data_IF_767737631693
#
_entry.id   IF_767737631693
#
_cell.length_a   1.000
_cell.length_b   1.000
_cell.length_c   1.000
_cell.angle_alpha   90.00
_cell.angle_beta   90.00
_cell.angle_gamma   90.00
#
_symmetry.space_group_name_H-M   'P 1'
#
loop_
_entity.id
_entity.type
_entity.pdbx_description
1 polymer ?
#
# COMPACT_ATOMS: atom_id res chain seq x y z
N UNK A 1 -4.75 4.96 -11.62
CA UNK A 1 -5.02 4.99 -9.87
C UNK A 1 -6.67 5.41 -9.81
N UNK A 2 -7.64 4.67 -9.09
CA UNK A 2 -8.68 5.37 -8.41
C UNK A 2 -8.55 6.35 -7.22
N UNK A 3 -9.74 6.91 -6.47
CA UNK A 3 -9.24 7.28 -5.02
C UNK A 3 -8.95 6.53 -4.42
N UNK A 4 -9.38 5.14 -4.32
CA UNK A 4 -9.03 4.06 -2.89
C UNK A 4 -7.93 3.59 -3.06
N UNK A 5 -7.36 3.47 -4.45
CA UNK A 5 -6.04 2.64 -4.72
C UNK A 5 -4.61 4.26 -4.29
N UNK A 6 -5.54 5.69 -4.45
CA UNK A 6 -4.40 7.15 -4.11
C UNK A 6 -4.69 6.89 -2.57
N UNK A 7 -5.99 6.29 -2.17
CA UNK A 7 -5.78 6.64 -0.50
C UNK A 7 -4.74 5.14 0.33
N UNK A 8 -4.74 4.35 -0.51
CA UNK A 8 -3.93 3.30 0.02
C UNK A 8 -2.59 3.41 -0.15
N UNK A 9 -2.14 3.79 -1.46
CA UNK A 9 -0.45 4.57 -2.01
C UNK A 9 -0.55 4.99 -0.88
N UNK A 10 -1.30 6.35 -0.78
CA UNK A 10 -0.74 7.53 0.21
C UNK A 10 -0.39 6.96 1.95
N UNK A 11 -1.20 5.86 2.38
CA UNK A 11 -0.94 4.79 3.31
C UNK A 11 0.36 4.62 3.24
N UNK A 12 0.47 3.64 2.35
CA UNK A 12 1.96 2.93 2.59
C UNK A 12 2.97 4.47 2.22
N UNK A 13 3.07 5.18 1.57
CA UNK A 13 4.05 5.92 1.26
C UNK A 13 4.35 7.17 2.31
N UNK A 14 3.53 7.22 3.29
CA UNK A 14 3.75 8.16 4.12
C UNK A 14 4.01 7.08 5.54
N UNK A 15 3.37 6.07 5.57
CA UNK A 15 4.31 4.90 7.04
C UNK A 15 5.79 4.46 6.29
N UNK A 16 6.16 4.77 5.55
CA UNK A 16 7.87 4.32 4.86
C UNK A 16 8.49 5.46 4.74
N UNK A 17 8.10 6.95 5.10
CA UNK A 17 8.46 8.25 4.95
C UNK A 17 9.02 7.77 6.10
N UNK A 18 8.44 7.31 7.30
CA UNK A 18 8.85 7.26 8.37
C UNK A 18 9.58 6.04 8.91
N UNK A 19 10.18 5.02 8.32
CA UNK A 19 10.46 4.51 8.44
C UNK A 19 10.05 2.84 8.48
N UNK A 20 8.14 2.67 8.43
CA UNK A 20 7.41 1.85 8.71
C UNK A 20 6.72 1.10 7.35
N UNK A 21 5.94 -0.19 7.30
CA UNK A 21 5.23 -0.30 6.80
C UNK A 21 4.33 -0.71 6.73
N UNK A 22 2.75 -0.44 6.71
CA UNK A 22 1.39 -0.80 6.87
C UNK A 22 1.34 -2.24 6.97
N UNK A 23 1.05 -2.87 8.44
CA UNK A 23 0.17 -4.18 8.49
C UNK A 23 -1.80 -4.29 7.58
N UNK A 24 -2.02 -5.26 7.44
CA UNK A 24 -2.75 -5.19 6.55
C UNK A 24 -4.34 -4.91 7.55
N UNK A 25 -3.66 -5.36 8.93
CA UNK A 25 -4.93 -4.50 9.95
C UNK A 25 -4.67 -2.78 10.11
N UNK A 26 -3.84 -2.61 9.90
CA UNK A 26 -3.49 -1.09 9.69
C UNK A 26 -4.53 -0.28 8.85
N UNK A 27 -4.32 -0.74 7.51
CA UNK A 27 -4.56 -1.00 6.32
C UNK A 27 -6.29 -0.86 6.23
N UNK A 28 -6.84 -2.15 6.57
CA UNK A 28 -8.04 -2.05 7.01
C UNK A 28 -8.55 -1.02 8.11
N UNK A 29 -7.56 -0.79 9.07
CA UNK A 29 -8.20 0.30 10.12
C UNK A 29 -8.83 1.73 9.01
N UNK A 30 -7.49 2.01 8.49
CA UNK A 30 -7.08 3.32 8.36
C UNK A 30 -8.55 3.60 6.84
N UNK A 31 -8.19 2.40 5.81
CA UNK A 31 -9.13 2.42 4.19
C UNK A 31 -10.73 2.25 4.62
N UNK A 32 -10.93 1.75 5.91
CA UNK A 32 -12.50 1.05 5.80
C UNK A 32 -12.86 0.42 5.32
N UNK A 33 -12.15 -0.29 4.92
CA UNK A 33 -11.89 -1.50 3.75
C UNK A 33 -11.52 -3.11 3.81
N UNK A 34 -12.23 -3.75 3.40
CA UNK A 34 -11.68 -5.56 3.53
C UNK A 34 -10.59 -5.87 3.14
N UNK A 35 -10.40 -6.73 3.65
CA UNK A 35 -8.81 -7.24 2.77
C UNK A 35 -8.26 -7.81 1.49
N UNK A 36 -9.53 -8.22 0.67
CA UNK A 36 -9.76 -8.00 -0.83
C UNK A 36 -9.71 -7.19 -1.70
N UNK A 37 -10.18 -6.54 -0.75
CA UNK A 37 -10.57 -5.08 -1.51
C UNK A 37 -9.18 -3.83 -1.65
N UNK A 38 -8.02 -4.36 -0.55
CA UNK A 38 -6.57 -3.42 -0.22
C UNK A 38 -6.13 -4.75 -0.98
N UNK A 39 -5.70 -5.87 -1.38
CA UNK A 39 -4.97 -6.28 -2.10
C UNK A 39 -5.08 -6.25 -3.46
N UNK A 40 -6.73 -6.17 -4.23
CA UNK A 40 -6.38 -5.77 -5.41
C UNK A 40 -6.24 -4.31 -5.63
N UNK A 41 -6.12 -3.64 -4.81
CA UNK A 41 -5.74 -1.95 -5.12
C UNK A 41 -4.27 -2.26 -5.38
N UNK A 42 -3.44 -2.99 -4.34
CA UNK A 42 -2.07 -2.96 -4.21
C UNK A 42 -1.73 -3.82 -5.57
N UNK A 43 -2.00 -4.64 -5.54
CA UNK A 43 -1.56 -5.63 -7.15
C UNK A 43 -2.03 -4.47 -8.01
N UNK A 44 -3.04 -3.61 -8.33
CA UNK A 44 -2.94 -2.45 -9.26
C UNK A 44 -1.90 -1.57 -9.49
N UNK A 45 -1.56 -1.74 -8.06
CA UNK A 45 -0.59 -0.36 -7.85
C UNK A 45 0.97 -0.84 -8.50
N UNK A 46 1.27 -1.98 -8.24
CA UNK A 46 2.30 -2.89 -8.55
C UNK A 46 2.24 -3.16 -10.06
N UNK A 47 0.96 -3.61 -10.44
CA UNK A 47 1.05 -3.18 -11.89
C UNK A 47 1.46 -2.16 -12.95
N UNK A 48 0.70 -0.83 -12.12
CA UNK A 48 1.09 0.66 -12.41
C UNK A 48 2.64 0.56 -12.56
N UNK A 49 3.32 -0.10 -11.97
CA UNK A 49 4.32 0.04 -11.49
C UNK A 49 4.49 1.60 -9.92
N UNK A 50 3.56 1.93 -9.84
CA UNK A 50 3.54 2.94 -8.45
C UNK A 50 4.32 2.22 -7.35
N UNK A 51 3.99 0.89 -6.95
CA UNK A 51 4.48 0.60 -5.79
C UNK A 51 5.19 -0.83 -6.20
N UNK A 52 6.30 -1.14 -5.69
CA UNK A 52 7.06 -2.51 -5.54
C UNK A 52 7.96 -2.58 -4.62
N UNK A 53 7.52 -3.99 -4.01
CA UNK A 53 8.03 -4.65 -2.68
C UNK A 53 9.68 -5.17 -3.22
N UNK A 54 10.69 -4.55 -2.44
CA UNK A 54 11.78 -5.07 -2.41
C UNK A 54 11.82 -6.25 -1.16
N UNK A 55 11.93 -7.37 -1.49
CA UNK A 55 12.73 -8.43 -1.03
C UNK A 55 14.23 -8.02 -0.11
N UNK A 56 14.93 -7.93 -0.71
CA UNK A 56 15.86 -7.66 -0.26
C UNK A 56 16.19 -6.58 1.12
N UNK A 57 15.27 -5.39 1.12
CA UNK A 57 15.77 -4.50 1.98
C UNK A 57 14.24 -3.77 2.68
N UNK A 58 12.92 -4.97 2.73
CA UNK A 58 11.65 -5.27 2.71
C UNK A 58 11.28 -4.34 3.29
N UNK A 59 11.39 -3.47 2.13
CA UNK A 59 10.58 -2.19 1.58
C UNK A 59 9.78 -1.97 0.72
N UNK A 60 8.68 -1.34 0.73
CA UNK A 60 8.11 -0.53 -0.38
C UNK A 60 8.90 0.65 -1.35
N UNK A 61 9.29 0.19 -2.21
CA UNK A 61 9.75 1.58 -3.10
C UNK A 61 8.33 1.68 -4.17
N UNK A 62 8.70 3.16 -4.54
CA UNK A 62 7.78 4.42 -5.22
C UNK A 62 8.55 4.53 -6.79
#
# INVERSE_FOLDING_TARGET
MNDFERKVYRIILNMTRFGKNPSLDELKRKTGKDERAIREAVKNLIRQRMLKWDKHKNKWMF
#
